data_IF_958470622269
#
_entry.id   IF_958470622269
#
_cell.length_a   1.000
_cell.length_b   1.000
_cell.length_c   1.000
_cell.angle_alpha   90.00
_cell.angle_beta   90.00
_cell.angle_gamma   90.00
#
_symmetry.space_group_name_H-M   'P 1'
#
loop_
_entity.id
_entity.type
_entity.pdbx_description
1 polymer ?
#
# COMPACT_ATOMS: atom_id res chain seq x y z
N UNK A 1 3.85 10.62 -17.30
CA UNK A 1 4.18 10.85 -16.21
C UNK A 1 4.47 9.74 -15.02
N UNK A 2 5.59 9.02 -14.72
CA UNK A 2 5.72 8.80 -13.49
C UNK A 2 4.96 9.14 -12.48
N UNK A 3 4.19 8.77 -11.81
CA UNK A 3 3.78 9.01 -10.81
C UNK A 3 4.12 9.04 -9.49
N UNK A 4 4.33 9.77 -8.71
CA UNK A 4 4.99 9.85 -7.50
C UNK A 4 4.76 9.53 -6.29
N UNK A 5 5.23 8.32 -5.84
CA UNK A 5 4.93 7.39 -4.24
C UNK A 5 4.62 8.92 -2.99
N UNK A 6 4.03 8.50 -2.61
CA UNK A 6 3.20 9.24 -1.50
C UNK A 6 3.15 8.03 -0.20
N UNK A 7 4.00 9.02 0.80
CA UNK A 7 3.67 8.60 2.05
C UNK A 7 2.21 8.75 3.22
N UNK A 8 1.30 7.18 3.23
CA UNK A 8 -0.12 7.25 3.51
C UNK A 8 -1.07 6.88 2.62
N UNK A 9 -0.15 6.62 1.08
CA UNK A 9 -0.84 6.09 0.17
C UNK A 9 -0.57 4.45 0.23
N UNK A 10 -2.00 3.97 -0.16
CA UNK A 10 -1.98 2.34 -0.55
C UNK A 10 -1.02 2.15 -2.16
N UNK A 11 -0.20 0.96 -2.08
CA UNK A 11 0.58 0.86 -2.89
C UNK A 11 0.15 -0.82 -3.24
N UNK A 12 0.66 -1.24 -4.51
CA UNK A 12 1.07 -2.55 -4.80
C UNK A 12 2.54 -2.85 -5.40
N UNK A 13 2.99 -4.36 -4.97
CA UNK A 13 4.67 -4.24 -5.83
C UNK A 13 4.14 -4.89 -7.11
N UNK A 14 4.67 -4.25 -7.82
CA UNK A 14 4.60 -4.49 -9.14
C UNK A 14 5.35 -6.36 -9.50
N UNK A 15 6.16 -6.42 -9.19
CA UNK A 15 6.24 -8.13 -9.30
C UNK A 15 5.78 -9.23 -8.41
N UNK A 16 4.57 -8.64 -7.56
CA UNK A 16 4.14 -9.38 -6.75
C UNK A 16 2.70 -9.27 -6.45
N UNK A 17 1.32 -9.88 -6.99
CA UNK A 17 0.29 -9.63 -7.23
C UNK A 17 -0.19 -9.93 -5.84
N UNK A 18 0.01 -10.63 -4.72
CA UNK A 18 -0.74 -10.42 -3.41
C UNK A 18 -0.09 -9.55 -2.89
N UNK A 19 0.80 -8.49 -2.88
CA UNK A 19 1.44 -7.79 -1.94
C UNK A 19 0.97 -5.94 -1.92
N UNK A 20 -0.02 -5.91 -0.98
CA UNK A 20 -0.85 -4.50 -0.66
C UNK A 20 -0.16 -3.92 0.36
N UNK A 21 0.20 -2.85 0.35
CA UNK A 21 0.52 -1.73 1.73
C UNK A 21 0.51 -0.14 2.06
N UNK A 22 0.27 0.29 3.11
CA UNK A 22 0.36 1.68 3.06
C UNK A 22 2.10 1.89 3.13
N UNK A 23 2.19 2.90 2.37
CA UNK A 23 3.39 4.13 2.45
C UNK A 23 3.84 4.65 3.91
N UNK A 24 4.42 4.02 4.56
CA UNK A 24 4.85 4.48 6.10
C UNK A 24 6.28 5.14 6.24
N UNK A 25 7.31 4.93 5.23
CA UNK A 25 8.42 5.88 4.92
C UNK A 25 8.63 5.72 3.60
N UNK A 26 9.36 6.99 3.20
CA UNK A 26 10.36 7.29 1.62
C UNK A 26 11.85 7.31 1.97
N UNK A 27 12.55 6.79 1.77
CA UNK A 27 14.25 6.78 1.66
C UNK A 27 14.66 6.96 0.75
N UNK A 28 15.61 7.61 0.38
CA UNK A 28 16.36 7.88 -1.18
C UNK A 28 15.74 6.74 -2.37
N UNK A 29 15.84 5.82 -2.78
CA UNK A 29 14.93 5.16 -3.40
C UNK A 29 13.88 3.95 -3.33
N UNK A 30 14.06 3.70 -2.25
CA UNK A 30 13.32 2.89 -0.87
C UNK A 30 12.16 3.32 -0.51
N UNK A 31 10.87 2.47 -0.38
CA UNK A 31 9.52 2.41 -0.24
C UNK A 31 9.02 1.65 1.24
N UNK A 32 9.07 1.76 2.43
CA UNK A 32 8.59 0.94 3.34
C UNK A 32 7.40 0.95 3.38
N UNK A 33 6.97 -0.26 3.59
CA UNK A 33 5.29 -0.33 3.54
C UNK A 33 4.90 -1.15 4.56
N UNK A 34 3.74 -1.14 4.97
CA UNK A 34 3.10 -1.86 5.98
C UNK A 34 2.13 -2.56 5.54
N UNK A 35 2.41 -4.18 5.49
CA UNK A 35 1.35 -4.89 4.85
C UNK A 35 0.67 -5.16 5.77
N UNK A 36 -0.69 -5.51 5.48
CA UNK A 36 -1.47 -6.59 6.11
C UNK A 36 -1.27 -7.59 6.46
N UNK A 37 -1.34 -8.29 7.91
CA UNK A 37 -1.46 -9.52 8.80
C UNK A 37 0.31 -9.94 8.79
N UNK A 38 1.28 -8.74 8.13
CA UNK A 38 3.04 -9.04 8.45
C UNK A 38 3.26 -8.06 9.82
N UNK A 39 3.70 -8.80 10.64
CA UNK A 39 4.47 -8.25 11.77
C UNK A 39 5.71 -7.55 11.26
N UNK A 40 5.97 -6.48 10.74
CA UNK A 40 6.75 -5.59 10.40
C UNK A 40 6.45 -4.77 9.05
N UNK A 41 7.85 -4.00 8.65
CA UNK A 41 7.82 -3.26 7.72
C UNK A 41 8.63 -4.16 6.38
N UNK A 42 7.96 -3.90 4.68
CA UNK A 42 8.81 -4.28 4.17
C UNK A 42 9.57 -3.40 3.12
N UNK A 43 10.35 -3.43 2.52
CA UNK A 43 10.94 -2.07 2.15
C UNK A 43 11.58 -2.70 0.86
N UNK A 44 10.88 -2.24 -0.48
CA UNK A 44 11.15 -2.25 -1.99
C UNK A 44 11.52 -0.52 -2.44
N UNK A 45 12.44 -0.86 -3.63
CA UNK A 45 12.97 0.05 -4.52
C UNK A 45 11.33 0.98 -5.44
N UNK A 46 11.35 1.88 -5.41
CA UNK A 46 10.27 2.97 -5.59
C UNK A 46 9.66 2.43 -7.06
N UNK A 47 11.08 2.06 -8.06
CA UNK A 47 10.30 1.78 -9.37
C UNK A 47 9.64 0.02 -9.38
N UNK A 48 9.50 -0.39 -8.19
CA UNK A 48 8.64 -1.76 -8.24
C UNK A 48 7.53 -1.78 -7.49
N UNK A 49 7.04 -0.59 -7.10
CA UNK A 49 6.42 -0.04 -6.41
C UNK A 49 5.23 0.62 -7.06
N UNK A 50 3.93 0.39 -6.90
CA UNK A 50 2.81 1.55 -7.97
C UNK A 50 1.92 1.83 -6.88
N UNK A 51 1.33 3.18 -6.86
CA UNK A 51 0.26 3.92 -6.26
C UNK A 51 -1.31 3.25 -6.67
N UNK A 52 -1.86 2.69 -6.23
CA UNK A 52 -3.10 2.59 -6.43
C UNK A 52 -4.14 3.54 -6.05
N UNK A 53 -4.31 4.42 -7.28
CA UNK A 53 -5.34 5.52 -7.16
C UNK A 53 -6.97 5.04 -7.62
N UNK A 54 -7.58 3.91 -8.11
CA UNK A 54 -8.67 3.71 -8.25
C UNK A 54 -9.18 3.10 -6.91
N UNK A 55 -10.47 3.44 -6.37
CA UNK A 55 -11.10 3.11 -5.96
C UNK A 55 -12.08 1.94 -6.67
N UNK A 56 -11.98 2.18 -8.02
CA UNK A 56 -12.49 0.86 -8.68
C UNK A 56 -11.61 -0.84 -8.30
N UNK A 57 -10.66 -0.56 -7.87
CA UNK A 57 -9.49 -2.06 -7.76
C UNK A 57 -10.01 -2.50 -6.28
N UNK A 58 -11.27 -1.74 -5.35
CA UNK A 58 -11.69 -2.16 -4.17
C UNK A 58 -13.41 -2.58 -4.52
N UNK A 59 -13.73 -2.76 -5.81
CA UNK A 59 -15.03 -3.32 -6.48
C UNK A 59 -15.10 -4.64 -6.19
N UNK A 60 -14.43 -5.45 -5.80
CA UNK A 60 -14.09 -7.08 -5.86
C UNK A 60 -13.77 -7.83 -4.44
N UNK A 61 -13.04 -7.05 -3.70
CA UNK A 61 -12.71 -7.11 -2.53
C UNK A 61 -13.79 -6.38 -1.24
N UNK A 62 -14.37 -7.16 -1.31
CA UNK A 62 -16.11 -7.08 -0.41
C UNK A 62 -15.59 -5.53 0.40
N UNK A 63 -16.73 -5.33 0.41
CA UNK A 63 -17.23 -3.89 1.23
C UNK A 63 -16.26 -4.21 3.10
N UNK A 64 -16.26 -5.39 3.13
CA UNK A 64 -15.52 -5.88 4.51
C UNK A 64 -14.19 -5.50 4.42
N UNK A 65 -13.56 -5.14 3.47
CA UNK A 65 -11.80 -4.64 3.66
C UNK A 65 -12.03 -3.51 3.84
N UNK A 66 -12.51 -2.64 3.37
CA UNK A 66 -13.04 -1.22 3.78
C UNK A 66 -13.54 -0.86 4.86
N UNK A 67 -14.09 -1.94 5.78
CA UNK A 67 -14.76 -1.37 7.19
C UNK A 67 -13.47 -2.01 8.32
N UNK A 68 -12.52 -3.49 7.93
CA UNK A 68 -11.98 -3.65 8.58
C UNK A 68 -10.53 -3.09 8.44
N UNK A 69 -10.31 -2.49 7.46
CA UNK A 69 -8.75 -1.73 7.01
C UNK A 69 -8.77 -0.77 7.53
N UNK A 70 -9.75 0.26 7.07
CA UNK A 70 -9.72 2.23 7.23
C UNK A 70 -9.64 2.06 8.93
N UNK A 71 -10.61 1.59 9.61
CA UNK A 71 -11.09 1.24 10.97
C UNK A 71 -9.80 0.84 11.81
N UNK A 72 -8.55 -0.20 11.10
CA UNK A 72 -7.67 -0.53 11.90
C UNK A 72 -5.97 0.54 11.59
N UNK A 73 -6.39 1.15 10.79
CA UNK A 73 -5.57 2.46 10.35
C UNK A 73 -6.02 3.75 11.02
N UNK A 74 -7.51 4.11 11.74
CA UNK A 74 -8.34 5.12 12.07
C UNK A 74 -8.01 5.09 13.51
N UNK A 75 -7.74 4.38 14.46
CA UNK A 75 -7.46 4.23 15.73
C UNK A 75 -5.94 4.00 16.63
N UNK A 76 -5.02 4.49 15.35
CA UNK A 76 -3.34 4.69 15.78
C UNK A 76 -3.49 6.39 15.98
#
# INVERSE_FOLDING_TARGET
MRKKIKKGKLCRVRNRIDLFGEVVKIENKFVRLKIPHFKGHLEYPMDLVEEIEDESFFGEVSADFKNKHYDACKNL
#
